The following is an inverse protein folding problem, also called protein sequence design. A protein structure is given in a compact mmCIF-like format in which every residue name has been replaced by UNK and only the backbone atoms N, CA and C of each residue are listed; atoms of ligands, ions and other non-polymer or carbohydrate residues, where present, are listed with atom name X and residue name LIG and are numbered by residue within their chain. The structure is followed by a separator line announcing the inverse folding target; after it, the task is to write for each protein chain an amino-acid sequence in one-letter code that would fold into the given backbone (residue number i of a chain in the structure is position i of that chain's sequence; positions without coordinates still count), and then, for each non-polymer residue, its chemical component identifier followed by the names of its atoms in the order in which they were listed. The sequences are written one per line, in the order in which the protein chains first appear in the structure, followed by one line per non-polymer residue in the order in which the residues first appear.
data_IF_430264106374
#
_entry.id   IF_430264106374
#
_cell.length_a   1.000
_cell.length_b   1.000
_cell.length_c   1.000
_cell.angle_alpha   90.00
_cell.angle_beta   90.00
_cell.angle_gamma   90.00
#
_symmetry.space_group_name_H-M   'P 1'
#
loop_
_entity.id
_entity.type
_entity.pdbx_description
1 polymer ?
#
# COMPACT_ATOMS: atom_id res chain seq x y z
N UNK A 1 6.33 -0.15 12.12
CA UNK A 1 7.03 1.23 11.86
C UNK A 1 6.96 0.83 10.41
N UNK A 2 6.84 1.86 9.41
CA UNK A 2 7.13 1.94 8.56
C UNK A 2 8.10 3.09 7.89
N UNK A 3 9.49 2.45 7.12
CA UNK A 3 10.56 3.45 6.80
C UNK A 3 10.08 4.76 6.29
N UNK A 4 10.53 5.63 5.87
CA UNK A 4 10.63 6.75 5.44
C UNK A 4 10.89 7.13 4.11
N UNK A 5 9.46 7.22 3.22
CA UNK A 5 9.18 7.35 2.04
C UNK A 5 10.10 8.36 1.00
N UNK A 6 10.66 8.25 -0.12
CA UNK A 6 11.61 8.91 -0.77
C UNK A 6 11.10 8.95 -1.61
N UNK A 7 10.23 10.40 -2.39
CA UNK A 7 10.41 10.32 -3.25
C UNK A 7 11.82 10.66 -4.52
N UNK A 8 11.28 10.69 -5.61
CA UNK A 8 12.53 10.90 -6.88
C UNK A 8 11.41 10.64 -8.53
N UNK A 9 12.43 11.97 -8.71
CA UNK A 9 11.91 11.77 -10.00
C UNK A 9 12.48 10.88 -11.15
N UNK A 10 12.17 10.63 -12.18
CA UNK A 10 12.79 9.72 -13.00
C UNK A 10 12.59 9.99 -14.46
N UNK A 11 13.04 10.48 -15.34
CA UNK A 11 12.80 11.00 -17.00
C UNK A 11 12.67 9.58 -17.52
N UNK A 12 12.58 8.55 -17.11
CA UNK A 12 12.77 7.18 -18.15
C UNK A 12 11.23 6.67 -18.22
N UNK A 13 10.39 7.43 -17.07
CA UNK A 13 9.11 7.02 -16.65
C UNK A 13 8.22 7.67 -18.17
N UNK A 14 6.94 7.29 -18.48
CA UNK A 14 6.19 7.56 -19.08
C UNK A 14 5.55 9.00 -18.07
N UNK A 15 4.88 10.19 -18.54
CA UNK A 15 4.47 11.12 -17.42
C UNK A 15 3.66 10.99 -16.72
N UNK A 16 2.17 9.87 -17.19
CA UNK A 16 1.52 9.38 -16.64
C UNK A 16 2.03 8.19 -15.82
N UNK A 17 2.99 7.04 -15.28
CA UNK A 17 3.93 6.55 -14.49
C UNK A 17 4.33 6.55 -13.40
N UNK A 18 4.03 5.98 -12.26
CA UNK A 18 4.98 5.88 -11.15
C UNK A 18 5.26 4.43 -10.85
N UNK A 19 6.41 4.17 -10.27
CA UNK A 19 6.85 3.21 -9.62
C UNK A 19 7.31 3.07 -8.43
N UNK A 20 7.23 1.82 -7.80
CA UNK A 20 7.13 1.82 -6.21
C UNK A 20 8.65 1.13 -6.03
N UNK A 21 9.76 1.48 -5.43
CA UNK A 21 10.53 0.39 -5.24
C UNK A 21 10.97 0.21 -3.52
N UNK A 22 11.33 -0.84 -2.98
CA UNK A 22 11.65 -1.51 -1.68
C UNK A 22 13.24 -2.18 -2.40
N UNK A 23 13.98 -1.63 -1.14
CA UNK A 23 15.70 -1.37 -0.95
C UNK A 23 16.11 -1.29 -2.51
N UNK A 24 15.51 0.03 -3.16
CA UNK A 24 16.09 -0.47 -4.83
C UNK A 24 15.81 -1.42 -6.02
N UNK A 25 15.17 -2.15 -5.61
CA UNK A 25 13.98 -3.15 -6.36
C UNK A 25 12.71 -2.58 -6.95
N UNK A 26 12.46 -2.48 -7.87
CA UNK A 26 11.23 -2.56 -8.21
C UNK A 26 10.04 -3.12 -8.20
N UNK A 27 9.10 -2.95 -6.90
CA UNK A 27 7.96 -4.10 -6.47
C UNK A 27 6.81 -4.08 -6.86
N UNK A 28 6.47 -2.63 -7.45
CA UNK A 28 5.29 -2.67 -8.38
C UNK A 28 5.18 -1.44 -8.95
N UNK A 29 4.66 -1.15 -10.16
CA UNK A 29 4.31 -0.03 -11.50
C UNK A 29 2.34 0.25 -11.43
N UNK A 30 2.56 1.14 -11.45
CA UNK A 30 0.66 2.20 -11.66
C UNK A 30 0.88 3.21 -12.64
N UNK A 31 0.02 3.55 -13.26
CA UNK A 31 -0.72 4.39 -14.19
C UNK A 31 -1.61 5.47 -13.46
N UNK A 32 -1.03 6.41 -13.62
CA UNK A 32 -2.41 7.71 -13.47
C UNK A 32 -2.47 8.87 -13.99
N UNK A 33 -3.64 8.94 -14.33
CA UNK A 33 -4.25 10.60 -14.56
C UNK A 33 -4.68 11.13 -14.14
N UNK A 34 -3.67 12.38 -13.75
CA UNK A 34 -4.16 13.35 -12.79
C UNK A 34 -5.51 14.03 -12.89
N UNK A 35 -6.76 14.23 -13.90
CA UNK A 35 -7.22 15.11 -14.42
C UNK A 35 -8.92 14.43 -14.50
N UNK A 36 -8.83 13.44 -13.87
CA UNK A 36 -9.62 12.19 -13.91
C UNK A 36 -9.82 11.23 -12.51
N UNK A 37 -11.12 10.70 -12.66
CA UNK A 37 -11.11 9.77 -11.43
C UNK A 37 -11.38 8.24 -11.87
N UNK A 38 -11.03 7.58 -10.76
CA UNK A 38 -11.05 5.93 -11.03
C UNK A 38 -12.37 5.44 -10.59
N UNK A 39 -12.94 4.92 -11.50
CA UNK A 39 -14.40 4.33 -11.35
C UNK A 39 -14.05 2.94 -10.86
N UNK A 40 -14.07 2.46 -9.94
CA UNK A 40 -14.00 0.77 -9.43
C UNK A 40 -15.60 0.16 -9.82
N UNK A 41 -15.41 -0.77 -10.65
CA UNK A 41 -16.32 -1.78 -10.75
C UNK A 41 -16.66 -3.28 -9.59
N UNK A 42 -17.73 -3.06 -8.86
CA UNK A 42 -17.94 -3.89 -7.37
C UNK A 42 -18.47 -5.45 -7.97
N UNK A 43 -18.95 -5.24 -9.32
CA UNK A 43 -19.51 -6.28 -9.89
C UNK A 43 -21.36 -6.40 -9.82
N UNK A 44 -21.45 -5.46 -9.51
CA UNK A 44 -23.31 -5.18 -9.07
C UNK A 44 -23.83 -3.79 -9.89
N UNK A 45 -23.06 -3.33 -10.77
CA UNK A 45 -23.66 -1.92 -11.62
C UNK A 45 -24.59 -2.17 -12.14
N UNK A 46 -25.39 -1.00 -11.90
CA UNK A 46 -26.54 -0.58 -12.18
C UNK A 46 -26.94 0.02 -13.91
N UNK A 47 -25.90 0.02 -14.46
CA UNK A 47 -25.49 1.09 -15.94
C UNK A 47 -23.86 0.82 -15.82
N UNK A 48 -23.52 1.58 -17.30
CA UNK A 48 -22.04 1.55 -17.24
C UNK A 48 -22.01 3.12 -17.87
N UNK A 49 -20.70 3.37 -17.40
CA UNK A 49 -19.88 4.61 -17.74
C UNK A 49 -18.82 4.41 -18.77
N UNK A 50 -19.19 5.76 -19.70
CA UNK A 50 -17.55 5.69 -20.87
C UNK A 50 -16.68 6.54 -20.07
N UNK A 51 -15.64 5.42 -20.16
CA UNK A 51 -14.04 5.89 -20.10
C UNK A 51 -13.34 4.80 -20.28
N UNK A 52 -11.90 5.06 -19.91
CA UNK A 52 -10.77 4.50 -20.36
C UNK A 52 -10.69 3.17 -19.26
N UNK A 53 -11.27 2.45 -20.11
CA UNK A 53 -10.56 0.86 -19.31
C UNK A 53 -8.83 0.65 -18.67
N UNK A 54 -9.13 0.51 -17.75
CA UNK A 54 -7.54 0.25 -16.43
C UNK A 54 -8.01 -0.81 -15.36
N UNK A 55 -7.58 -1.26 -14.98
CA UNK A 55 -7.11 -1.81 -13.64
C UNK A 55 -6.59 -0.68 -12.46
N UNK A 56 -7.49 -1.24 -11.39
CA UNK A 56 -6.90 -0.69 -10.14
C UNK A 56 -5.67 -1.45 -9.66
N UNK A 57 -4.54 -0.81 -9.30
CA UNK A 57 -3.58 -1.44 -9.02
C UNK A 57 -3.15 -2.04 -8.19
N UNK A 58 -3.96 -1.84 -6.36
CA UNK A 58 -3.95 -2.45 -5.60
C UNK A 58 -4.02 -3.70 -5.14
N UNK A 59 -5.34 -3.73 -6.12
CA UNK A 59 -6.26 -5.16 -5.72
C UNK A 59 -6.45 -5.53 -6.86
N UNK A 60 -6.60 -5.57 -8.20
CA UNK A 60 -6.53 -5.73 -9.52
C UNK A 60 -8.09 -5.56 -9.63
N UNK A 61 -9.00 -4.76 -9.23
CA UNK A 61 -10.20 -4.42 -9.82
C UNK A 61 -10.62 -3.71 -11.10
N UNK A 62 -11.23 -4.80 -12.10
CA UNK A 62 -11.78 -3.73 -13.34
C UNK A 62 -12.18 -2.53 -12.67
N UNK A 63 -11.62 -1.15 -13.44
CA UNK A 63 -12.18 -0.04 -13.22
C UNK A 63 -11.81 1.16 -14.54
N UNK A 64 -12.06 1.90 -14.61
CA UNK A 64 -12.53 2.61 -15.73
C UNK A 64 -11.96 4.74 -15.05
N UNK A 65 -10.83 5.18 -15.91
CA UNK A 65 -10.95 6.26 -15.80
C UNK A 65 -11.81 7.03 -16.44
N UNK A 66 -12.55 8.20 -15.77
CA UNK A 66 -13.63 9.04 -16.29
C UNK A 66 -13.49 10.37 -15.93
N UNK A 67 -13.95 11.44 -16.64
CA UNK A 67 -13.62 12.57 -16.41
C UNK A 67 -14.47 13.26 -15.35
N UNK A 68 -14.34 14.59 -14.60
CA UNK A 68 -15.00 14.98 -13.59
C UNK A 68 -16.48 14.80 -13.75
N UNK A 69 -16.85 15.10 -15.15
CA UNK A 69 -18.55 16.03 -15.34
C UNK A 69 -19.34 14.12 -15.77
N UNK A 70 -18.53 13.12 -15.20
CA UNK A 70 -19.06 11.80 -15.33
C UNK A 70 -19.06 11.08 -13.39
N UNK A 71 -18.89 11.61 -13.04
CA UNK A 71 -18.65 11.24 -11.37
C UNK A 71 -20.19 10.97 -10.59
N UNK A 72 -20.55 12.02 -11.04
CA UNK A 72 -22.13 11.87 -10.27
C UNK A 72 -23.06 10.78 -10.92
N UNK A 73 -22.84 10.43 -12.36
CA UNK A 73 -23.46 9.25 -12.84
C UNK A 73 -23.33 8.16 -12.43
N UNK A 74 -21.31 8.14 -11.82
CA UNK A 74 -20.70 6.74 -12.10
C UNK A 74 -21.39 6.32 -10.51
N UNK A 75 -21.00 7.45 -9.54
CA UNK A 75 -21.68 7.21 -8.20
C UNK A 75 -23.26 6.59 -8.20
N UNK A 76 -24.26 7.46 -9.03
CA UNK A 76 -25.95 6.50 -9.33
C UNK A 76 -25.65 5.21 -9.80
N UNK A 77 -24.43 4.71 -10.71
CA UNK A 77 -24.45 3.72 -11.35
C UNK A 77 -23.92 2.80 -10.45
N UNK A 78 -23.65 2.90 -9.30
CA UNK A 78 -23.10 2.01 -8.22
C UNK A 78 -21.29 1.65 -8.34
N UNK A 79 -20.64 3.00 -9.20
CA UNK A 79 -19.23 2.61 -8.88
C UNK A 79 -18.78 3.43 -8.06
N UNK A 80 -17.93 2.82 -6.91
CA UNK A 80 -16.96 3.67 -6.58
C UNK A 80 -15.99 4.38 -6.65
N UNK A 81 -15.91 5.84 -6.60
CA UNK A 81 -15.19 6.93 -7.54
C UNK A 81 -13.62 7.04 -6.56
N UNK A 82 -12.83 7.22 -6.94
CA UNK A 82 -11.58 7.20 -5.98
C UNK A 82 -10.64 8.44 -6.84
N UNK A 83 -10.40 9.32 -6.17
CA UNK A 83 -9.44 10.44 -6.68
C UNK A 83 -8.16 9.85 -6.84
N UNK A 84 -7.48 10.38 -8.06
CA UNK A 84 -6.15 9.84 -8.01
C UNK A 84 -4.75 10.20 -7.38
N UNK A 85 -5.27 10.62 -6.28
CA UNK A 85 -4.03 10.66 -5.46
C UNK A 85 -4.40 9.27 -4.58
N UNK A 86 -5.38 9.32 -4.06
CA UNK A 86 -5.72 8.15 -3.21
C UNK A 86 -5.63 6.83 -3.66
N UNK A 87 -5.68 6.65 -5.28
CA UNK A 87 -5.00 5.39 -5.77
C UNK A 87 -4.00 5.40 -5.64
N UNK A 88 -2.79 5.92 -5.74
CA UNK A 88 -1.16 5.70 -5.73
C UNK A 88 -0.94 5.63 -3.98
N UNK A 89 -1.71 6.20 -2.86
CA UNK A 89 -1.87 6.32 -1.64
C UNK A 89 -2.43 4.81 -1.43
N UNK A 90 -3.32 4.42 -1.81
CA UNK A 90 -3.85 2.70 -1.42
C UNK A 90 -2.78 1.72 -1.83
N UNK A 91 -2.42 1.89 -3.51
CA UNK A 91 -1.95 0.97 -3.78
C UNK A 91 -0.12 0.93 -3.15
N UNK A 92 0.37 2.24 -2.68
CA UNK A 92 1.45 2.51 -2.10
C UNK A 92 1.47 1.90 -0.94
N UNK A 93 0.50 1.84 -0.30
CA UNK A 93 0.06 0.89 1.26
C UNK A 93 -0.24 -0.42 1.09
N UNK A 94 -1.18 -0.73 0.41
CA UNK A 94 -1.17 -2.59 0.00
C UNK A 94 0.48 -2.89 -0.63
N UNK A 95 1.23 -2.42 -1.50
CA UNK A 95 2.62 -2.98 -1.78
C UNK A 95 3.29 -2.76 -0.09
N UNK A 96 3.65 -1.95 0.83
CA UNK A 96 4.12 -1.52 2.01
C UNK A 96 3.98 -2.98 2.64
N UNK A 97 2.35 -2.85 2.88
CA UNK A 97 1.39 -4.13 3.40
C UNK A 97 2.85 -5.79 2.79
N UNK A 98 1.90 -6.03 1.49
CA UNK A 98 2.67 -7.24 1.09
C UNK A 98 4.46 -7.61 1.32
N UNK A 99 5.20 -6.63 1.16
CA UNK A 99 6.33 -7.02 1.79
C UNK A 99 6.78 -6.55 2.95
N UNK A 100 6.17 -6.41 3.65
CA UNK A 100 6.36 -5.81 5.29
C UNK A 100 6.88 -6.87 6.08
N UNK A 101 7.19 -8.16 6.11
CA UNK A 101 7.80 -8.61 5.61
C UNK A 101 9.56 -8.86 5.89
N UNK A 102 9.65 -8.10 4.36
CA UNK A 102 10.98 -7.58 4.35
C UNK A 102 11.78 -6.66 4.92
N UNK A 103 10.53 -5.29 5.13
CA UNK A 103 10.87 -4.56 6.07
C UNK A 103 11.67 -4.33 7.63
N UNK A 104 11.09 -5.18 7.56
CA UNK A 104 11.20 -5.96 9.27
C UNK A 104 12.47 -6.36 9.82
N UNK A 105 13.57 -5.33 9.57
CA UNK A 105 14.85 -5.16 10.08
C UNK A 105 14.90 -5.58 11.82
N UNK A 106 16.24 -6.15 12.05
CA UNK A 106 16.64 -6.05 13.61
C UNK A 106 16.01 -4.66 14.31
N UNK A 107 16.53 -3.56 13.50
CA UNK A 107 16.84 -2.69 14.37
C UNK A 107 15.23 -2.00 14.30
N UNK A 108 14.02 -2.40 13.33
CA UNK A 108 12.40 -2.21 13.55
C UNK A 108 12.18 -3.12 15.28
N UNK A 109 12.82 -4.48 14.94
CA UNK A 109 12.19 -5.59 16.27
C UNK A 109 12.64 -4.73 17.64
N UNK A 110 13.72 -4.33 17.64
CA UNK A 110 14.29 -3.73 18.71
C UNK A 110 13.50 -2.45 19.47
N UNK A 111 13.40 -1.67 18.01
CA UNK A 111 12.59 -0.10 18.33
C UNK A 111 11.01 -0.88 18.85
N UNK A 112 10.17 -1.57 18.30
CA UNK A 112 9.25 -2.05 18.68
C UNK A 112 9.31 -3.14 20.43
N UNK A 113 10.49 -3.25 20.40
CA UNK A 113 10.36 -4.02 22.04
C UNK A 113 10.58 -2.46 22.80
N UNK A 114 11.59 -1.38 22.50
CA UNK A 114 11.80 -0.32 23.52
C UNK A 114 10.56 0.40 23.68
N UNK A 115 9.46 0.49 22.54
CA UNK A 115 8.39 1.04 22.71
C UNK A 115 7.74 0.15 24.00
N UNK A 116 7.30 -1.01 23.58
CA UNK A 116 6.83 -2.01 24.43
C UNK A 116 7.36 -1.79 25.71
N UNK A 117 8.70 -1.45 25.86
CA UNK A 117 9.00 -1.38 27.57
C UNK A 117 8.26 -0.25 28.12
N UNK A 118 7.99 0.88 27.21
CA UNK A 118 7.35 2.03 28.07
C UNK A 118 5.86 1.58 28.42
N UNK A 119 5.34 0.43 28.12
CA UNK A 119 4.00 0.07 28.64
C UNK A 119 3.93 -0.85 29.83
N UNK A 120 4.91 -1.76 29.53
CA UNK A 120 5.56 -3.34 30.39
C UNK A 120 6.82 -3.58 30.09
N UNK A 121 7.75 -2.75 30.92
CA UNK A 121 9.12 -3.11 30.70
C UNK A 121 9.53 -4.40 31.76
N UNK A 122 8.66 -5.21 32.86
CA UNK A 122 9.33 -6.24 33.31
C UNK A 122 8.81 -7.59 32.54
N UNK A 123 7.38 -7.81 31.72
CA UNK A 123 7.26 -8.27 30.69
C UNK A 123 8.61 -8.44 29.42
N UNK A 124 8.93 -7.49 28.97
CA UNK A 124 9.94 -7.41 27.88
C UNK A 124 11.67 -8.09 28.51
N UNK A 125 11.63 -7.91 29.44
CA UNK A 125 12.86 -8.28 30.45
C UNK A 125 12.70 -9.90 30.41
N UNK A 126 11.69 -9.90 30.96
CA UNK A 126 11.36 -11.62 31.43
C UNK A 126 11.00 -12.78 29.97
N UNK A 127 10.75 -12.34 28.57
CA UNK A 127 10.61 -13.21 27.59
C UNK A 127 11.60 -12.77 26.85
N UNK A 128 12.84 -11.60 26.82
CA UNK A 128 13.72 -11.32 25.56
C UNK A 128 14.97 -10.71 26.36
N UNK A 129 15.81 -11.32 26.43
CA UNK A 129 16.22 -12.52 25.93
C UNK A 129 15.63 -13.88 25.98
N UNK A 130 15.79 -14.22 27.42
CA UNK A 130 15.35 -15.31 28.30
C UNK A 130 15.03 -16.21 27.65
N UNK A 131 13.72 -16.32 27.36
CA UNK A 131 12.22 -17.34 26.57
C UNK A 131 13.01 -17.20 25.20
N UNK A 132 12.82 -16.00 24.59
CA UNK A 132 13.08 -16.14 23.33
C UNK A 132 14.18 -14.89 22.75
N UNK A 133 14.97 -15.49 22.31
CA UNK A 133 16.06 -14.46 21.61
C UNK A 133 15.58 -13.62 20.52
N UNK A 134 16.24 -12.03 20.39
CA UNK A 134 15.44 -10.98 19.79
C UNK A 134 15.44 -11.47 18.35
N UNK A 135 16.52 -12.35 17.35
CA UNK A 135 16.69 -12.99 16.41
C UNK A 135 15.79 -13.73 16.15
N UNK A 136 15.21 -14.97 17.06
CA UNK A 136 13.81 -15.68 17.18
C UNK A 136 12.50 -14.96 16.90
N UNK A 137 12.79 -14.17 17.28
CA UNK A 137 11.49 -13.33 18.18
C UNK A 137 11.22 -12.19 16.77
N UNK A 138 12.10 -12.23 15.99
CA UNK A 138 12.25 -11.12 14.71
C UNK A 138 11.94 -12.17 13.34
N UNK A 139 12.48 -13.64 13.32
CA UNK A 139 11.70 -14.67 12.34
C UNK A 139 9.99 -14.83 12.86
N UNK A 140 9.69 -14.95 13.93
CA UNK A 140 8.39 -15.04 13.87
C UNK A 140 7.54 -14.53 13.87
N UNK A 141 7.73 -13.08 14.10
CA UNK A 141 7.01 -11.85 13.35
C UNK A 141 6.81 -11.75 11.80
N UNK A 142 8.46 -12.07 11.25
CA UNK A 142 8.34 -11.99 9.76
C UNK A 142 7.77 -13.03 9.04
N UNK A 143 7.35 -14.09 10.12
CA UNK A 143 6.63 -15.53 9.51
C UNK A 143 5.18 -14.95 9.63
N UNK A 144 4.81 -14.23 10.69
CA UNK A 144 3.44 -13.88 10.70
C UNK A 144 2.90 -12.38 9.58
N UNK A 145 4.18 -12.09 8.96
CA UNK A 145 4.03 -10.67 8.22
C UNK A 145 3.90 -10.84 7.07
N UNK A 146 4.09 -13.04 6.80
CA UNK A 146 4.04 -13.08 5.29
C UNK A 146 2.58 -14.03 5.27
#
# INVERSE_FOLDING_TARGET
VVPAVRLRDNGTLNPNQYVIKIKGEEVARGEILMDYYLALDPGNLTGEIDGIDTIEPAYGIPSKWITPDKKDMAEIYGYTVIDPLSVVVTHLSETVRAHAHELLSRQEVHHILENLKKYNAPLVKDVVPDVISEANLQKILCRLLK
#
